data_IF_403621379171
#
_entry.id   IF_403621379171
#
_cell.length_a   1.000
_cell.length_b   1.000
_cell.length_c   1.000
_cell.angle_alpha   90.00
_cell.angle_beta   90.00
_cell.angle_gamma   90.00
#
_symmetry.space_group_name_H-M   'P 1'
#
loop_
_entity.id
_entity.type
_entity.pdbx_description
1 polymer ?
#
# COMPACT_ATOMS: atom_id res chain seq x y z
N UNK A 1 -3.37 38.33 1.83
CA UNK A 1 -4.88 38.45 1.81
C UNK A 1 -5.51 38.15 1.09
N UNK A 2 -6.04 37.49 0.83
CA UNK A 2 -7.17 36.68 -0.73
C UNK A 2 -8.48 37.60 -0.13
N UNK A 3 -8.60 38.48 -0.88
CA UNK A 3 -9.91 39.70 -0.76
C UNK A 3 -10.98 38.68 -0.84
N UNK A 4 -11.55 38.90 0.74
CA UNK A 4 -13.19 38.43 0.87
C UNK A 4 -12.68 36.90 1.69
N UNK A 5 -11.72 36.96 2.03
CA UNK A 5 -12.08 35.90 3.57
C UNK A 5 -11.71 36.11 4.82
N UNK A 6 -12.61 35.66 5.38
CA UNK A 6 -12.71 35.78 7.43
C UNK A 6 -11.49 35.68 7.63
N UNK A 7 -11.15 36.79 8.89
CA UNK A 7 -9.74 36.37 9.41
C UNK A 7 -9.73 35.45 10.33
N UNK A 8 -10.42 34.34 10.60
CA UNK A 8 -10.40 32.96 10.79
C UNK A 8 -11.42 32.28 9.79
N UNK A 9 -10.88 30.92 9.88
CA UNK A 9 -11.98 29.75 9.35
C UNK A 9 -13.24 29.49 10.25
N UNK A 10 -12.80 29.78 11.75
CA UNK A 10 -14.29 30.21 12.82
C UNK A 10 -15.04 30.71 12.25
N UNK A 11 -14.98 31.88 11.61
CA UNK A 11 -15.99 32.57 11.50
C UNK A 11 -16.66 32.48 9.97
N UNK A 12 -16.14 31.05 8.85
CA UNK A 12 -16.64 30.57 8.05
C UNK A 12 -17.91 29.91 8.54
N UNK A 13 -18.93 29.98 7.53
CA UNK A 13 -20.19 28.72 7.87
C UNK A 13 -19.56 27.77 7.15
N UNK A 14 -20.17 26.39 7.95
CA UNK A 14 -20.26 25.32 7.61
C UNK A 14 -20.60 25.17 5.99
N UNK A 15 -20.24 24.42 5.02
CA UNK A 15 -21.33 24.46 3.51
C UNK A 15 -22.55 23.62 3.93
N UNK A 16 -23.69 23.79 3.17
CA UNK A 16 -24.69 23.06 3.32
C UNK A 16 -24.42 21.73 2.62
N UNK A 17 -24.95 20.57 2.98
CA UNK A 17 -24.43 19.68 2.07
C UNK A 17 -25.05 19.68 1.24
N UNK A 18 -24.81 18.72 0.30
CA UNK A 18 -24.65 18.99 -1.60
C UNK A 18 -25.45 17.27 -1.34
N UNK A 19 -26.93 17.11 -1.21
CA UNK A 19 -27.58 15.66 -1.88
C UNK A 19 -27.08 14.93 -2.40
N UNK A 20 -26.98 15.71 -3.54
CA UNK A 20 -27.16 15.14 -4.85
C UNK A 20 -25.27 14.00 -5.08
N UNK A 21 -24.38 14.99 -4.14
CA UNK A 21 -23.24 13.90 -3.90
C UNK A 21 -23.22 12.77 -3.08
N UNK A 22 -24.45 12.63 -2.85
CA UNK A 22 -24.40 11.00 -1.84
C UNK A 22 -24.62 10.22 -2.36
N UNK A 23 -23.71 8.79 -2.83
CA UNK A 23 -24.20 7.87 -3.81
C UNK A 23 -24.40 6.95 -2.54
N UNK A 24 -25.45 6.21 -1.51
CA UNK A 24 -25.07 5.31 -0.90
C UNK A 24 -24.73 3.79 -1.54
N UNK A 25 -24.78 3.42 -2.76
CA UNK A 25 -24.43 2.13 -3.63
C UNK A 25 -22.76 2.12 -2.75
N UNK A 26 -22.48 3.65 -3.64
CA UNK A 26 -20.49 3.44 -3.45
C UNK A 26 -20.53 3.75 -1.64
N UNK A 27 -20.49 4.40 -0.83
CA UNK A 27 -20.75 4.07 0.33
C UNK A 27 -20.37 2.98 1.22
N UNK A 28 -21.97 1.78 0.39
CA UNK A 28 -21.84 0.82 1.08
C UNK A 28 -20.61 -0.13 0.59
N UNK A 29 -20.47 0.16 -0.84
CA UNK A 29 -19.13 -0.91 -1.18
C UNK A 29 -17.92 -0.58 -0.43
N UNK A 30 -17.75 1.43 -0.71
CA UNK A 30 -16.54 1.42 0.25
C UNK A 30 -16.39 1.23 2.18
N UNK A 31 -17.31 0.95 3.03
CA UNK A 31 -17.62 0.26 4.32
C UNK A 31 -17.02 -1.24 3.71
N UNK A 32 -17.49 -1.87 2.52
CA UNK A 32 -17.19 -3.31 3.01
C UNK A 32 -15.48 -3.56 2.60
N UNK A 33 -15.06 -2.53 1.68
CA UNK A 33 -13.54 -2.60 1.33
C UNK A 33 -12.45 -2.26 2.57
N UNK A 34 -13.24 -1.05 3.03
CA UNK A 34 -12.96 -1.19 4.64
C UNK A 34 -11.89 -2.81 5.19
N UNK A 35 -13.79 -3.40 5.71
CA UNK A 35 -13.59 -4.65 6.67
C UNK A 35 -12.86 -5.81 5.58
N UNK A 36 -12.79 -5.74 4.30
CA UNK A 36 -11.82 -6.82 3.99
C UNK A 36 -10.41 -6.11 3.65
N UNK A 37 -10.27 -4.64 3.48
CA UNK A 37 -8.51 -4.30 3.76
C UNK A 37 -7.97 -4.98 5.32
N UNK A 38 -9.15 -4.71 6.67
CA UNK A 38 -8.88 -4.94 7.55
C UNK A 38 -8.40 -6.61 7.69
N UNK A 39 -9.26 -7.62 6.87
CA UNK A 39 -9.22 -9.24 6.87
C UNK A 39 -7.99 -9.29 6.42
N UNK A 40 -7.40 -8.91 5.47
CA UNK A 40 -6.08 -8.93 4.14
C UNK A 40 -4.93 -8.43 5.31
N UNK A 41 -5.12 -7.22 5.71
CA UNK A 41 -4.41 -6.62 6.63
C UNK A 41 -3.69 -8.08 8.13
N UNK A 42 -4.96 -8.68 8.68
CA UNK A 42 -4.58 -9.49 9.37
C UNK A 42 -4.27 -10.99 8.94
N UNK A 43 -4.24 -11.35 7.82
CA UNK A 43 -3.66 -12.46 6.74
C UNK A 43 -2.91 -12.49 6.73
N UNK A 44 -2.43 -10.91 6.54
CA UNK A 44 -0.72 -11.07 6.15
C UNK A 44 0.15 -11.22 7.58
N UNK A 45 -0.49 -10.46 8.53
CA UNK A 45 0.00 -10.61 9.78
C UNK A 45 0.21 -12.20 10.45
N UNK A 46 -0.82 -12.92 9.97
CA UNK A 46 -0.58 -14.06 10.31
C UNK A 46 0.21 -14.99 9.42
N UNK A 47 0.68 -14.73 7.91
CA UNK A 47 1.63 -15.25 7.12
C UNK A 47 2.90 -14.78 7.55
N UNK A 48 3.30 -13.41 8.09
CA UNK A 48 4.45 -12.83 8.54
C UNK A 48 4.73 -12.02 7.53
N UNK A 49 3.95 -11.70 6.73
CA UNK A 49 4.27 -10.70 5.28
C UNK A 49 3.75 -9.44 5.69
N UNK A 50 5.20 -8.48 5.87
CA UNK A 50 5.26 -7.10 5.87
C UNK A 50 4.73 -6.44 4.94
N UNK A 51 3.66 -5.21 5.43
CA UNK A 51 2.88 -4.37 4.79
C UNK A 51 3.37 -3.30 3.00
N UNK A 52 5.04 -2.83 3.70
CA UNK A 52 5.62 -2.60 2.82
C UNK A 52 6.12 -3.74 1.79
N UNK A 53 6.05 -4.90 2.00
CA UNK A 53 6.39 -5.76 0.78
C UNK A 53 5.34 -6.07 -0.19
N UNK A 54 5.65 -5.72 -1.47
CA UNK A 54 4.40 -6.13 -2.07
C UNK A 54 4.24 -7.25 -2.50
N UNK A 55 3.09 -7.87 -2.96
CA UNK A 55 2.55 -9.36 -3.17
C UNK A 55 2.10 -9.51 -5.03
N UNK A 56 2.39 -10.54 -5.17
CA UNK A 56 1.48 -10.54 -6.37
C UNK A 56 0.09 -10.13 -6.97
N UNK A 57 -1.34 -10.76 -5.94
CA UNK A 57 -2.28 -11.04 -6.31
C UNK A 57 -2.78 -11.36 -5.21
N UNK A 58 -3.81 -10.56 -5.23
CA UNK A 58 -5.10 -10.90 -3.86
C UNK A 58 -6.47 -10.98 -4.80
N UNK A 59 -7.00 -12.34 -4.25
CA UNK A 59 -8.06 -12.71 -4.98
C UNK A 59 -9.63 -12.50 -4.08
N UNK A 60 -10.46 -12.26 -4.29
CA UNK A 60 -11.61 -11.94 -3.33
C UNK A 60 -12.45 -12.98 -4.62
N UNK A 61 -13.08 -14.31 -3.87
CA UNK A 61 -13.73 -15.39 -4.47
C UNK A 61 -15.51 -15.13 -3.79
N UNK A 62 -16.39 -14.84 -4.26
CA UNK A 62 -17.53 -14.81 -4.36
C UNK A 62 -18.22 -15.51 -5.22
N UNK A 63 -19.97 -16.03 -4.21
CA UNK A 63 -20.90 -16.63 -5.58
C UNK A 63 -21.21 -15.72 -6.43
N UNK A 64 -21.33 -14.34 -6.18
CA UNK A 64 -21.46 -13.19 -7.08
C UNK A 64 -20.77 -12.59 -8.03
N UNK A 65 -19.25 -13.00 -8.03
CA UNK A 65 -18.10 -12.70 -8.70
C UNK A 65 -17.84 -11.23 -9.04
N UNK A 66 -18.10 -10.30 -8.16
CA UNK A 66 -18.28 -9.21 -8.17
C UNK A 66 -19.08 -8.18 -7.46
N UNK A 67 -18.11 -7.53 -6.73
CA UNK A 67 -18.99 -7.38 -5.08
C UNK A 67 -18.21 -6.14 -4.91
N UNK A 68 -16.92 -5.12 -5.55
CA UNK A 68 -16.05 -3.87 -5.54
C UNK A 68 -15.66 -3.26 -7.16
N UNK A 69 -17.04 -2.97 -7.62
CA UNK A 69 -16.60 -3.03 -9.20
C UNK A 69 -16.05 -1.46 -9.65
N UNK A 70 -16.26 -0.77 -8.44
CA UNK A 70 -14.92 0.60 -7.87
C UNK A 70 -13.79 1.03 -7.47
N UNK A 71 -13.91 0.12 -6.56
CA UNK A 71 -12.46 0.00 -5.26
C UNK A 71 -11.50 -0.92 -5.41
N UNK A 72 -11.22 -1.53 -6.67
CA UNK A 72 -10.46 -2.27 -7.32
C UNK A 72 -9.13 -1.81 -7.08
N UNK A 73 -8.46 -0.75 -7.33
CA UNK A 73 -7.28 0.13 -7.43
C UNK A 73 -7.36 0.09 -5.91
N UNK A 74 -7.99 1.15 -5.31
CA UNK A 74 -7.99 1.09 -3.36
C UNK A 74 -7.97 -0.06 -3.03
N UNK A 75 -8.58 -1.53 -3.11
CA UNK A 75 -8.03 -2.53 -2.17
C UNK A 75 -6.48 -2.93 -2.62
N UNK A 76 -6.20 -2.48 -3.96
CA UNK A 76 -4.87 -3.44 -4.93
C UNK A 76 -3.38 -2.28 -3.99
N UNK A 77 -3.83 -1.50 -4.26
CA UNK A 77 -2.69 -0.25 -3.12
C UNK A 77 -2.50 -0.11 -1.63
N UNK A 78 -3.86 -0.75 -1.26
CA UNK A 78 -3.56 -0.01 0.24
C UNK A 78 -3.28 -1.66 0.71
N UNK A 79 -3.87 -2.56 -0.23
CA UNK A 79 -3.24 -3.75 0.52
C UNK A 79 -1.98 -4.09 -0.34
N UNK A 80 -1.38 -3.31 -1.05
CA UNK A 80 -0.48 -3.63 -1.39
C UNK A 80 0.01 -4.45 -2.02
N UNK A 81 -0.52 -4.81 -3.06
CA UNK A 81 -0.93 -6.24 -4.32
C UNK A 81 -0.44 -5.44 -5.58
N UNK A 82 0.05 -6.05 -6.36
CA UNK A 82 -0.06 -5.27 -8.07
C UNK A 82 -1.21 -5.77 -8.36
N UNK A 83 -2.28 -6.93 -8.00
CA UNK A 83 -3.28 -6.72 -8.49
C UNK A 83 -4.59 -7.50 -7.80
N UNK A 84 -5.45 -6.77 -7.89
CA UNK A 84 -6.76 -7.53 -6.94
C UNK A 84 -8.00 -7.78 -8.61
N UNK A 85 -8.43 -8.88 -8.09
CA UNK A 85 -8.90 -9.69 -8.85
C UNK A 85 -10.55 -10.63 -8.08
N UNK A 86 -11.54 -10.41 -8.35
CA UNK A 86 -12.56 -11.40 -7.87
C UNK A 86 -13.08 -12.02 -9.14
N UNK A 87 -13.34 -13.61 -8.63
CA UNK A 87 -13.58 -14.74 -8.86
C UNK A 87 -14.43 -15.68 -8.29
N UNK A 88 -15.01 -16.11 -9.49
CA UNK A 88 -16.18 -17.16 -8.41
C UNK A 88 -15.33 -18.80 -8.02
N UNK A 89 -14.16 -18.56 -8.95
CA UNK A 89 -13.13 -20.00 -8.58
C UNK A 89 -12.41 -19.99 -7.51
N UNK A 90 -11.53 -20.77 -6.84
CA UNK A 90 -10.47 -20.74 -5.98
C UNK A 90 -9.56 -20.54 -6.93
N UNK A 91 -7.97 -19.64 -6.64
CA UNK A 91 -7.25 -19.52 -7.70
C UNK A 91 -6.40 -21.36 -7.47
N UNK A 92 -5.44 -21.62 -8.20
CA UNK A 92 -4.36 -22.21 -7.83
C UNK A 92 -3.22 -22.02 -7.70
N UNK A 93 -2.00 -22.33 -6.88
CA UNK A 93 -1.02 -21.89 -6.04
C UNK A 93 -1.22 -21.92 -4.85
N UNK A 94 -0.08 -21.17 -4.67
CA UNK A 94 0.07 -20.70 -3.11
C UNK A 94 -0.36 -19.63 -2.55
N UNK A 95 -1.53 -20.20 -1.81
CA UNK A 95 -2.07 -19.07 -1.65
C UNK A 95 -2.46 -19.41 0.39
N UNK A 96 -2.66 -18.07 0.68
CA UNK A 96 -2.86 -17.98 2.00
C UNK A 96 -4.49 -17.32 1.80
N UNK A 97 -5.27 -18.24 2.77
CA UNK A 97 -6.40 -18.12 2.45
C UNK A 97 -7.59 -17.65 3.94
N UNK A 98 -8.38 -16.53 3.99
CA UNK A 98 -9.02 -16.38 5.00
C UNK A 98 -10.58 -15.97 4.57
N UNK A 99 -11.86 -16.60 5.27
CA UNK A 99 -13.33 -16.35 5.04
C UNK A 99 -13.66 -14.84 5.26
N UNK A 100 -14.46 -14.05 4.48
CA UNK A 100 -14.69 -12.47 4.33
C UNK A 100 -16.21 -12.71 3.63
N UNK A 101 -17.16 -11.79 4.68
CA UNK A 101 -18.46 -11.99 4.25
C UNK A 101 -19.15 -13.72 4.07
N UNK A 102 -19.59 -13.47 2.53
CA UNK A 102 -20.12 -14.51 1.83
C UNK A 102 -19.24 -15.29 1.25
N UNK A 103 -17.86 -14.90 1.15
CA UNK A 103 -16.83 -15.41 0.25
C UNK A 103 -14.86 -15.30 0.98
N UNK A 104 -14.57 -16.18 0.49
CA UNK A 104 -12.96 -16.12 1.15
C UNK A 104 -11.93 -15.21 0.23
N UNK A 105 -11.08 -14.41 0.89
CA UNK A 105 -10.16 -14.20 0.23
C UNK A 105 -9.02 -14.57 -0.08
N UNK A 106 -8.09 -14.47 -1.35
CA UNK A 106 -7.07 -15.17 -1.02
C UNK A 106 -5.60 -14.47 -1.86
N UNK A 107 -4.89 -14.72 -0.40
CA UNK A 107 -3.83 -14.05 -1.01
C UNK A 107 -2.67 -14.55 -1.62
N UNK A 108 -1.42 -14.03 -2.02
CA UNK A 108 -0.46 -14.82 -2.83
C UNK A 108 0.23 -14.31 -1.77
N UNK A 109 1.13 -15.82 -1.72
CA UNK A 109 2.11 -15.93 -0.87
C UNK A 109 3.59 -16.23 -1.30
N UNK A 110 3.38 -16.90 -2.96
CA UNK A 110 4.88 -17.37 -3.58
C UNK A 110 5.29 -16.27 -4.35
N UNK A 111 6.65 -15.86 -3.61
CA UNK A 111 7.17 -14.97 -4.06
C UNK A 111 8.64 -15.13 -5.08
N UNK A 112 8.24 -14.93 -6.14
CA UNK A 112 9.76 -14.76 -7.29
C UNK A 112 10.91 -13.84 -6.79
N UNK A 113 12.12 -14.35 -7.55
CA UNK A 113 13.45 -13.62 -7.30
C UNK A 113 13.52 -12.16 -7.28
N UNK A 114 12.06 -11.66 -8.42
CA UNK A 114 12.41 -10.38 -8.68
C UNK A 114 11.30 -9.68 -7.67
N UNK A 115 10.43 -10.33 -6.87
CA UNK A 115 9.59 -9.89 -6.03
C UNK A 115 10.44 -9.91 -4.55
N UNK A 116 11.79 -10.76 -4.31
CA UNK A 116 12.68 -10.67 -3.33
C UNK A 116 13.60 -9.40 -3.38
N UNK A 117 14.09 -9.30 -4.50
CA UNK A 117 14.92 -8.51 -5.02
C UNK A 117 13.65 -6.57 -4.16
N UNK A 118 12.85 -6.89 -4.82
CA UNK A 118 11.69 -5.43 -4.70
C UNK A 118 11.31 -5.60 -2.95
N UNK A 119 11.28 -6.56 -2.06
CA UNK A 119 11.29 -6.65 -0.74
C UNK A 119 12.48 -6.20 0.25
N UNK A 120 13.91 -6.58 -0.57
CA UNK A 120 15.08 -6.64 0.16
C UNK A 120 15.40 -4.75 -0.28
N UNK A 121 15.21 -4.36 -1.47
CA UNK A 121 15.06 -3.10 -1.65
C UNK A 121 14.10 -1.81 -0.39
N UNK A 122 13.09 -2.06 -0.55
CA UNK A 122 11.75 -1.82 0.28
C UNK A 122 12.81 -2.05 2.02
N UNK A 123 12.82 -2.85 2.43
CA UNK A 123 13.87 -3.35 3.67
C UNK A 123 15.14 -2.21 3.85
N UNK A 124 16.20 -1.87 2.52
CA UNK A 124 17.28 -1.05 2.25
C UNK A 124 16.87 0.00 2.53
N UNK A 125 15.99 0.64 1.88
CA UNK A 125 15.17 2.06 1.67
C UNK A 125 14.80 2.80 3.05
N UNK A 126 14.05 1.61 4.31
CA UNK A 126 13.48 1.46 5.32
C UNK A 126 14.42 1.60 6.28
N UNK A 127 16.03 1.29 6.26
CA UNK A 127 16.89 1.29 7.22
C UNK A 127 17.65 2.47 6.94
N UNK A 128 17.92 3.05 5.96
CA UNK A 128 18.66 4.58 5.97
C UNK A 128 17.37 5.62 5.88
N UNK A 129 16.02 5.46 6.21
CA UNK A 129 15.54 6.26 6.70
C UNK A 129 15.40 6.55 8.31
N UNK A 130 15.02 5.42 8.53
CA UNK A 130 15.49 5.10 9.74
C UNK A 130 17.19 5.47 10.35
N UNK A 131 18.16 5.27 9.68
CA UNK A 131 19.00 6.14 10.00
C UNK A 131 19.05 7.29 9.94
N UNK A 132 18.49 7.70 9.22
CA UNK A 132 18.21 9.54 8.86
C UNK A 132 17.54 9.87 10.13
N UNK A 133 16.65 9.24 10.67
CA UNK A 133 15.62 9.89 11.43
C UNK A 133 16.86 9.28 13.22
N UNK A 134 17.34 8.63 13.37
CA UNK A 134 18.30 8.71 14.47
C UNK A 134 19.42 9.72 14.25
N UNK A 135 19.77 9.98 12.85
CA UNK A 135 20.53 11.15 12.87
C UNK A 135 20.08 12.63 12.88
N UNK A 136 18.84 12.65 13.41
CA UNK A 136 17.92 14.12 13.40
C UNK A 136 17.86 14.94 12.54
N UNK A 137 18.06 14.01 11.13
CA UNK A 137 18.15 14.91 9.78
C UNK A 137 16.56 15.57 8.78
N UNK A 138 16.68 16.56 8.82
CA UNK A 138 15.39 16.87 7.77
C UNK A 138 14.95 16.07 6.86
N UNK A 139 13.23 15.95 6.26
CA UNK A 139 12.81 15.08 4.85
C UNK A 139 13.81 15.86 3.66
N UNK A 140 13.98 16.94 3.81
CA UNK A 140 14.92 18.30 2.93
C UNK A 140 16.48 17.94 2.81
N UNK A 141 16.67 17.45 3.87
CA UNK A 141 18.57 17.35 3.85
C UNK A 141 18.66 16.16 2.64
N UNK A 142 20.04 16.65 2.05
CA UNK A 142 20.57 15.29 1.12
C UNK A 142 22.04 14.74 1.86
N UNK A 143 22.29 13.85 2.02
CA UNK A 143 23.65 13.08 2.83
C UNK A 143 24.23 12.36 1.76
N UNK A 144 25.17 13.04 1.72
CA UNK A 144 26.49 11.24 1.33
C UNK A 144 26.12 10.44 2.57
N UNK A 145 25.96 8.81 1.75
CA UNK A 145 26.19 7.68 2.48
C UNK A 145 27.05 6.77 2.25
N UNK A 146 27.63 6.40 2.68
CA UNK A 146 28.73 4.88 2.74
C UNK A 146 27.49 3.73 2.54
N UNK A 147 27.44 2.52 1.35
CA UNK A 147 26.75 1.63 1.97
C UNK A 147 27.86 0.65 1.69
N UNK A 148 28.16 -0.15 2.66
CA UNK A 148 28.54 -1.58 2.94
C UNK A 148 28.10 -2.66 2.60
N UNK A 149 28.02 -2.90 1.35
CA UNK A 149 26.98 -4.46 1.04
C UNK A 149 27.55 -5.05 0.02
N UNK A 150 27.70 -6.29 1.06
CA UNK A 150 28.26 -7.52 0.36
C UNK A 150 27.47 -7.98 -1.64
N UNK A 151 26.48 -7.54 -1.69
CA UNK A 151 25.83 -7.38 -3.04
C UNK A 151 25.73 -5.99 -3.88
N UNK A 152 27.16 -5.66 -4.70
CA UNK A 152 27.52 -4.46 -4.92
C UNK A 152 26.42 -4.63 -6.84
N UNK A 153 25.84 -5.55 -7.04
CA UNK A 153 25.60 -5.32 -8.66
C UNK A 153 23.84 -4.87 -8.15
N UNK A 154 22.99 -5.32 -6.84
CA UNK A 154 22.12 -4.88 -6.40
C UNK A 154 22.04 -3.50 -6.27
N UNK A 155 23.07 -3.00 -5.09
CA UNK A 155 23.11 -1.73 -5.24
C UNK A 155 23.28 -0.53 -6.59
N UNK A 156 23.95 -1.44 -7.27
CA UNK A 156 24.29 -0.17 -8.82
C UNK A 156 23.29 -0.49 -9.40
N UNK A 157 22.32 -1.45 -9.29
CA UNK A 157 20.93 -1.56 -10.20
C UNK A 157 19.87 -0.48 -9.70
N UNK A 158 20.06 -0.46 -8.23
CA UNK A 158 19.20 0.71 -7.56
C UNK A 158 18.89 1.87 -6.89
N UNK A 159 20.43 2.10 -7.39
CA UNK A 159 21.61 3.29 -7.01
C UNK A 159 20.35 4.29 -7.13
N UNK A 160 19.80 4.72 -8.23
CA UNK A 160 19.20 5.80 -8.11
C UNK A 160 17.45 5.82 -7.74
N UNK A 161 17.03 4.66 -7.61
CA UNK A 161 15.48 4.34 -6.68
C UNK A 161 15.81 5.04 -5.20
N UNK A 162 16.93 4.40 -4.50
CA UNK A 162 17.74 4.34 -2.83
C UNK A 162 17.94 6.00 -3.02
N UNK A 163 18.40 6.56 -3.80
CA UNK A 163 18.92 7.84 -3.49
C UNK A 163 17.75 8.92 -3.79
N UNK A 164 16.71 8.57 -4.27
CA UNK A 164 15.97 9.42 -4.95
C UNK A 164 14.81 9.65 -3.92
N UNK A 165 14.53 7.93 -3.41
CA UNK A 165 13.58 7.83 -2.19
C UNK A 165 14.12 7.83 -0.48
N UNK A 166 15.47 8.50 -0.57
CA UNK A 166 15.71 8.23 0.62
C UNK A 166 16.46 9.71 0.92
N UNK A 167 16.64 10.61 0.64
CA UNK A 167 17.40 11.66 -0.26
C UNK A 167 19.07 11.85 0.48
N UNK A 168 19.36 10.51 -0.37
CA UNK A 168 20.70 9.93 -0.35
C UNK A 168 21.94 10.01 -1.18
N UNK A 169 22.95 10.10 -1.30
CA UNK A 169 23.96 10.38 -2.46
C UNK A 169 24.89 9.16 -2.20
N UNK A 170 25.13 7.95 -2.92
CA UNK A 170 25.98 6.66 -2.45
C UNK A 170 27.04 7.09 -3.35
N UNK A 171 27.89 7.12 -2.36
CA UNK A 171 29.85 7.42 -2.54
C UNK A 171 30.72 5.95 -2.00
#
# INVERSE_FOLDING_TARGET
KRDGMPESIHFTRLPEADEACIDEALEKEIAKTKELLESVLSLREEQKLRLRWPLQELVYVSVSGKEFPNAGQIIAGSANVKKFSESKTEPKGKYASKGFGEGKIFLDTDADAKLKEEWELMELRRRIQDLRKQAKLNPSDIVNMELDCPDKKFIAKYAREIEEGTGTKIV
#
